data_IF_750964028460
#
_entry.id   IF_750964028460
#
_cell.length_a   1.000
_cell.length_b   1.000
_cell.length_c   1.000
_cell.angle_alpha   90.00
_cell.angle_beta   90.00
_cell.angle_gamma   90.00
#
_symmetry.space_group_name_H-M   'P 1'
#
loop_
_entity.id
_entity.type
_entity.pdbx_description
1 polymer ?
#
# COMPACT_ATOMS: atom_id res chain seq x y z
N UNK A 1 12.04 10.69 -16.05
CA UNK A 1 13.31 10.30 -14.83
C UNK A 1 13.60 8.78 -15.05
N UNK A 2 14.92 8.64 -15.37
CA UNK A 2 15.54 6.98 -15.96
C UNK A 2 15.69 6.48 -14.65
N UNK A 3 14.70 5.52 -13.77
CA UNK A 3 15.16 4.93 -12.80
C UNK A 3 16.23 3.98 -12.42
N UNK A 4 17.48 4.29 -12.68
CA UNK A 4 18.57 3.41 -12.33
C UNK A 4 18.89 2.41 -11.44
N UNK A 5 17.85 1.56 -11.79
CA UNK A 5 17.96 0.19 -10.70
C UNK A 5 19.28 -1.01 -11.29
N UNK A 6 20.10 -0.84 -10.33
CA UNK A 6 21.28 -1.18 -10.05
C UNK A 6 21.32 -2.83 -9.65
N UNK A 7 21.76 -3.54 -10.42
CA UNK A 7 21.36 -5.01 -9.92
C UNK A 7 22.53 -5.22 -9.01
N UNK A 8 22.16 -5.39 -7.46
CA UNK A 8 22.55 -6.04 -6.31
C UNK A 8 22.46 -7.31 -6.01
N UNK A 9 23.40 -8.08 -5.34
CA UNK A 9 23.14 -9.50 -5.34
C UNK A 9 23.04 -9.32 -3.57
N UNK A 10 21.86 -10.03 -3.14
CA UNK A 10 21.77 -9.70 -1.58
C UNK A 10 21.32 -11.52 -1.45
N UNK A 11 22.47 -11.62 0.26
CA UNK A 11 22.08 -13.29 0.78
C UNK A 11 20.87 -13.00 1.08
N UNK A 12 20.21 -14.23 1.09
CA UNK A 12 18.82 -14.65 2.32
C UNK A 12 19.22 -16.21 2.16
N UNK A 13 18.09 -16.15 3.50
CA UNK A 13 18.04 -17.77 4.49
C UNK A 13 17.63 -18.92 2.97
N UNK A 14 17.84 -20.14 2.96
CA UNK A 14 17.08 -20.87 2.49
C UNK A 14 15.72 -21.06 2.24
N UNK A 15 14.75 -20.84 3.55
CA UNK A 15 13.47 -20.84 3.73
C UNK A 15 13.12 -19.56 2.70
N UNK A 16 13.26 -18.38 3.11
CA UNK A 16 12.83 -17.07 2.45
C UNK A 16 13.37 -17.25 0.71
N UNK A 17 13.90 -18.22 0.30
CA UNK A 17 14.30 -18.23 -1.45
C UNK A 17 13.15 -19.21 -1.73
N UNK A 18 13.03 -19.93 -0.80
CA UNK A 18 12.46 -21.03 -1.42
C UNK A 18 10.60 -19.99 -1.68
N UNK A 19 10.38 -19.78 -0.28
CA UNK A 19 8.84 -18.90 -0.17
C UNK A 19 9.22 -17.67 -1.28
N UNK A 20 9.92 -16.79 -1.91
CA UNK A 20 9.96 -16.08 -2.99
C UNK A 20 10.01 -16.58 -4.21
N UNK A 21 10.82 -18.22 -4.32
CA UNK A 21 10.77 -18.82 -5.61
C UNK A 21 8.91 -19.33 -5.42
N UNK A 22 8.20 -19.91 -4.50
CA UNK A 22 6.91 -20.64 -4.83
C UNK A 22 5.72 -19.47 -5.26
N UNK A 23 6.03 -18.42 -5.48
CA UNK A 23 5.10 -17.11 -5.30
C UNK A 23 5.76 -16.47 -6.80
N UNK A 24 6.92 -16.69 -7.73
CA UNK A 24 7.32 -16.47 -9.18
C UNK A 24 6.40 -17.13 -9.71
N UNK A 25 5.92 -16.13 -11.22
CA UNK A 25 5.19 -16.13 -11.86
C UNK A 25 5.99 -16.92 -13.45
N UNK A 26 6.23 -17.67 -13.63
CA UNK A 26 6.60 -18.67 -15.14
C UNK A 26 8.14 -18.25 -14.49
N UNK A 27 8.86 -17.40 -15.70
CA UNK A 27 10.49 -17.36 -15.75
C UNK A 27 10.64 -15.74 -15.08
N UNK A 28 9.99 -15.21 -14.87
CA UNK A 28 10.21 -13.96 -14.57
C UNK A 28 11.37 -13.78 -13.82
N UNK A 29 12.33 -12.44 -13.27
CA UNK A 29 13.26 -12.44 -12.62
C UNK A 29 12.76 -11.99 -10.72
N UNK A 30 13.78 -12.82 -10.25
CA UNK A 30 13.55 -12.56 -8.67
C UNK A 30 13.07 -11.27 -8.24
N UNK A 31 13.83 -10.18 -8.87
CA UNK A 31 13.64 -8.63 -8.35
C UNK A 31 11.92 -8.18 -8.75
N UNK A 32 11.73 -8.55 -10.46
CA UNK A 32 10.24 -8.61 -10.36
C UNK A 32 8.99 -9.13 -9.77
N UNK A 33 9.16 -10.30 -8.98
CA UNK A 33 8.92 -11.02 -8.17
C UNK A 33 8.50 -10.20 -7.08
N UNK A 34 9.64 -9.74 -6.32
CA UNK A 34 9.70 -8.53 -5.10
C UNK A 34 9.26 -7.39 -5.06
N UNK A 35 9.26 -7.16 -6.69
CA UNK A 35 8.81 -5.64 -6.75
C UNK A 35 6.79 -5.87 -6.99
N UNK A 36 6.31 -6.50 -6.96
CA UNK A 36 5.26 -6.98 -7.41
C UNK A 36 4.92 -7.16 -6.02
N UNK A 37 5.15 -7.82 -5.05
CA UNK A 37 4.42 -8.45 -3.99
C UNK A 37 4.74 -7.48 -2.89
N UNK A 38 6.18 -6.48 -3.20
CA UNK A 38 6.07 -5.19 -1.92
C UNK A 38 5.50 -4.58 -2.21
N UNK A 39 5.03 -4.25 -4.25
CA UNK A 39 3.92 -3.31 -4.53
C UNK A 39 2.60 -3.34 -3.57
N UNK A 40 2.23 -4.35 -4.32
CA UNK A 40 0.91 -5.15 -3.85
C UNK A 40 0.69 -4.29 -2.12
N UNK A 41 1.64 -5.26 -1.48
CA UNK A 41 1.57 -5.50 -0.22
C UNK A 41 1.63 -3.79 0.40
N UNK A 42 1.99 -2.86 -0.10
CA UNK A 42 2.28 -1.28 0.09
C UNK A 42 0.68 -0.53 -0.51
N UNK A 43 0.03 -0.96 -1.57
CA UNK A 43 -1.56 -0.93 -2.04
C UNK A 43 -1.74 -0.99 -0.97
N UNK A 44 -2.00 -2.34 -0.85
CA UNK A 44 -3.13 -2.90 0.35
C UNK A 44 -3.24 -2.34 1.73
N UNK A 45 -1.77 -1.68 2.01
CA UNK A 45 -1.71 -0.93 3.43
C UNK A 45 -2.10 0.47 2.74
N UNK A 46 -2.38 1.05 2.13
CA UNK A 46 -2.68 2.62 1.39
C UNK A 46 -4.04 2.53 1.33
N UNK A 47 -4.47 0.98 1.31
CA UNK A 47 -5.68 1.14 1.31
C UNK A 47 -6.87 1.20 2.45
N UNK A 48 -6.12 0.41 3.16
CA UNK A 48 -6.62 0.01 4.59
C UNK A 48 -6.29 1.22 5.06
N UNK A 49 -5.36 2.44 5.01
CA UNK A 49 -5.46 3.45 5.68
C UNK A 49 -6.44 4.62 5.20
N UNK A 50 -7.10 4.34 3.93
CA UNK A 50 -7.47 5.29 3.27
C UNK A 50 -9.10 4.38 3.72
N UNK A 51 -9.58 3.31 4.10
CA UNK A 51 -10.81 2.85 5.16
C UNK A 51 -10.83 3.56 5.93
N UNK A 52 -9.91 3.52 7.01
CA UNK A 52 -9.64 4.21 8.23
C UNK A 52 -10.21 5.71 7.91
N UNK A 53 -9.71 6.16 7.48
CA UNK A 53 -9.83 7.61 7.13
C UNK A 53 -11.28 8.14 6.78
N UNK A 54 -11.71 7.28 6.11
CA UNK A 54 -13.20 7.24 5.32
C UNK A 54 -13.89 6.86 6.52
N UNK A 55 -14.02 5.68 7.33
CA UNK A 55 -14.32 5.26 9.00
C UNK A 55 -14.59 6.70 9.46
N UNK A 56 -13.25 7.11 9.74
CA UNK A 56 -13.29 8.20 11.02
C UNK A 56 -13.93 9.61 10.13
N UNK A 57 -13.84 9.34 8.64
CA UNK A 57 -14.74 11.22 8.71
C UNK A 57 -16.25 10.52 8.46
N UNK A 58 -16.74 9.52 8.32
CA UNK A 58 -18.30 9.18 8.62
C UNK A 58 -18.71 9.38 10.09
N UNK A 59 -17.98 8.78 10.89
CA UNK A 59 -18.33 9.02 12.69
C UNK A 59 -17.70 10.49 12.79
N UNK A 60 -16.72 10.97 12.09
CA UNK A 60 -17.26 12.64 12.42
C UNK A 60 -18.23 13.19 11.88
N UNK A 61 -19.59 12.88 12.26
CA UNK A 61 -20.95 13.56 11.45
C UNK A 61 -20.47 14.51 10.83
N UNK A 62 -20.43 14.64 9.69
CA UNK A 62 -20.38 16.15 8.97
C UNK A 62 -21.90 16.84 9.78
N UNK A 63 -21.39 18.09 10.27
CA UNK A 63 -21.92 18.99 10.92
C UNK A 63 -22.86 19.23 9.51
N UNK A 64 -24.39 18.87 9.59
CA UNK A 64 -24.84 19.17 8.71
C UNK A 64 -24.89 20.92 7.94
N UNK A 65 -24.93 21.43 6.59
CA UNK A 65 -24.39 22.62 6.31
C UNK A 65 -25.19 23.93 7.06
N UNK A 66 -26.48 23.09 7.86
CA UNK A 66 -27.78 23.62 8.83
C UNK A 66 -26.74 24.27 10.14
N UNK A 67 -26.14 22.89 10.02
CA UNK A 67 -25.23 22.94 11.77
C UNK A 67 -23.65 23.69 11.89
N UNK A 68 -23.56 23.96 10.78
CA UNK A 68 -22.33 24.89 10.67
C UNK A 68 -22.47 26.30 10.25
N UNK A 69 -24.02 26.34 9.72
CA UNK A 69 -24.13 27.88 9.81
C UNK A 69 -24.35 28.17 10.83
N UNK A 70 -25.59 27.61 11.99
CA UNK A 70 -25.83 28.27 13.40
C UNK A 70 -24.48 28.31 14.12
N UNK A 71 -23.40 27.61 14.23
CA UNK A 71 -22.14 27.46 14.86
C UNK A 71 -21.61 28.75 14.44
N UNK A 72 -21.61 29.15 12.87
CA UNK A 72 -20.79 30.10 12.91
C UNK A 72 -21.57 31.53 12.58
N UNK A 73 -22.70 31.56 13.62
CA UNK A 73 -24.16 32.59 12.96
C UNK A 73 -24.10 33.48 11.97
N UNK A 74 -23.80 32.62 11.32
CA UNK A 74 -24.46 32.88 9.49
C UNK A 74 -26.04 32.64 8.98
#
# INVERSE_FOLDING_TARGET
>A
MVNNMHMRIIEVSDTIYQEILSRRRGREPISKTLERELMQSKIEGDIKKLDADIARSEKTKRYSSEQMKERLGL
#
